data_IF_669680906481
#
_entry.id   IF_669680906481
#
_cell.length_a   1.000
_cell.length_b   1.000
_cell.length_c   1.000
_cell.angle_alpha   90.00
_cell.angle_beta   90.00
_cell.angle_gamma   90.00
#
_symmetry.space_group_name_H-M   'P 1'
#
loop_
_entity.id
_entity.type
_entity.pdbx_description
1 polymer ?
#
# COMPACT_ATOMS: atom_id res chain seq x y z
N UNK A 1 8.89 14.39 -12.33
CA UNK A 1 7.59 13.55 -12.52
C UNK A 1 6.48 14.34 -13.27
N UNK A 2 5.39 14.21 -14.00
CA UNK A 2 4.25 14.62 -14.68
C UNK A 2 3.13 13.99 -14.41
N UNK A 3 3.01 12.79 -13.63
CA UNK A 3 2.07 12.13 -13.52
C UNK A 3 0.98 12.75 -12.20
N UNK A 4 -0.42 12.25 -12.24
CA UNK A 4 -1.23 12.46 -11.14
C UNK A 4 -1.49 11.64 -9.83
N UNK A 5 0.16 10.66 -9.53
CA UNK A 5 0.19 10.06 -8.34
C UNK A 5 -0.08 8.74 -8.80
N UNK A 6 -0.34 8.36 -10.26
CA UNK A 6 -0.42 6.83 -10.59
C UNK A 6 0.30 7.40 -11.92
N UNK A 7 0.78 5.92 -12.60
CA UNK A 7 1.60 6.31 -14.35
C UNK A 7 0.95 6.10 -15.08
N UNK A 8 -0.70 5.76 -14.71
CA UNK A 8 -1.93 5.17 -15.61
C UNK A 8 -2.24 6.58 -16.27
N UNK A 9 -2.09 8.20 -15.49
CA UNK A 9 -2.78 9.20 -16.15
C UNK A 9 -1.31 9.95 -16.05
N UNK A 10 -1.87 11.36 -17.07
CA UNK A 10 -0.12 12.53 -17.26
C UNK A 10 -1.14 13.19 -17.36
N UNK A 11 -0.26 14.70 -16.77
CA UNK A 11 -0.99 15.81 -17.30
C UNK A 11 -0.63 16.44 -18.86
N UNK A 12 -1.79 16.90 -19.24
CA UNK A 12 -1.18 17.42 -20.49
C UNK A 12 -0.31 18.14 -21.17
N UNK A 13 -0.25 18.84 -20.12
CA UNK A 13 1.01 19.84 -20.14
C UNK A 13 1.94 19.22 -19.21
N UNK A 14 3.41 19.27 -19.22
CA UNK A 14 4.30 18.85 -18.55
C UNK A 14 4.36 19.74 -16.99
N UNK A 15 4.31 19.42 -16.05
CA UNK A 15 4.28 20.31 -14.88
C UNK A 15 6.11 20.72 -14.94
N UNK A 16 5.82 21.73 -14.34
CA UNK A 16 7.27 22.66 -14.51
C UNK A 16 8.62 21.75 -13.31
N UNK A 17 8.23 20.91 -12.25
CA UNK A 17 8.66 20.03 -11.68
C UNK A 17 9.41 18.79 -13.12
N UNK A 18 8.45 18.45 -13.67
CA UNK A 18 9.18 17.55 -14.59
C UNK A 18 10.31 18.07 -15.34
N UNK A 19 10.59 19.02 -15.46
CA UNK A 19 11.97 19.74 -16.29
C UNK A 19 13.04 19.53 -15.46
N UNK A 20 13.09 19.46 -13.79
CA UNK A 20 14.25 19.07 -13.16
C UNK A 20 15.13 17.83 -13.62
N UNK A 21 16.58 18.53 -13.56
CA UNK A 21 17.54 16.62 -13.35
C UNK A 21 16.66 16.12 -12.32
N UNK A 22 16.69 14.37 -13.11
CA UNK A 22 16.08 13.24 -11.77
C UNK A 22 17.11 13.19 -10.61
N UNK A 23 17.26 13.24 -10.19
CA UNK A 23 18.09 13.18 -8.46
C UNK A 23 18.05 11.72 -7.78
N UNK A 24 18.74 10.69 -7.85
CA UNK A 24 18.32 9.75 -7.15
C UNK A 24 19.53 10.08 -5.56
N UNK A 25 18.13 10.00 -5.17
CA UNK A 25 19.10 9.85 -3.12
C UNK A 25 18.93 9.00 -2.54
N UNK A 26 19.85 8.14 -1.96
CA UNK A 26 19.30 6.40 -1.36
C UNK A 26 19.11 7.63 0.14
N UNK A 27 18.05 6.66 0.72
CA UNK A 27 17.59 7.01 1.82
C UNK A 27 18.64 6.46 2.55
N UNK A 28 18.37 7.49 4.07
CA UNK A 28 19.64 6.79 5.82
C UNK A 28 18.87 4.71 5.73
N UNK A 29 19.91 4.15 5.28
CA UNK A 29 20.34 3.14 5.70
C UNK A 29 20.31 2.33 7.03
N UNK A 30 19.23 1.63 7.40
CA UNK A 30 20.00 0.88 9.17
C UNK A 30 21.05 0.28 8.86
N UNK A 31 21.41 -0.07 9.88
CA UNK A 31 22.83 -0.99 9.79
C UNK A 31 22.02 -2.46 9.85
N UNK A 32 22.61 -2.93 9.10
CA UNK A 32 22.47 -5.00 9.10
C UNK A 32 22.25 -4.96 7.48
N UNK A 33 21.99 -6.96 7.19
CA UNK A 33 21.66 -7.10 6.02
C UNK A 33 19.98 -7.05 6.11
N UNK A 34 19.74 -6.68 4.36
CA UNK A 34 17.98 -7.07 4.42
C UNK A 34 17.96 -8.26 3.12
N UNK A 35 17.29 -9.03 2.92
CA UNK A 35 16.88 -9.73 1.75
C UNK A 35 15.50 -9.45 1.11
N UNK A 36 15.76 -9.44 -0.33
CA UNK A 36 14.35 -8.53 -1.18
C UNK A 36 13.90 -10.03 -1.92
N UNK A 37 13.00 -10.66 -1.70
CA UNK A 37 12.64 -12.17 -2.25
C UNK A 37 11.40 -11.47 -3.38
N UNK A 38 11.36 -12.04 -4.63
CA UNK A 38 10.00 -11.69 -5.61
C UNK A 38 9.57 -13.02 -5.88
N UNK A 39 8.24 -13.33 -5.75
CA UNK A 39 7.46 -13.81 -6.19
C UNK A 39 6.11 -13.54 -5.52
N UNK A 40 5.18 -14.56 -5.83
CA UNK A 40 3.43 -14.50 -5.44
C UNK A 40 3.51 -14.67 -3.43
N UNK A 41 3.27 -13.38 -3.13
CA UNK A 41 2.88 -13.82 -2.00
C UNK A 41 1.95 -14.84 -1.34
N UNK A 42 1.16 -15.38 -1.56
CA UNK A 42 0.13 -16.28 -1.21
C UNK A 42 0.73 -18.11 -1.33
N UNK A 43 1.84 -17.87 -2.40
CA UNK A 43 3.24 -19.21 -2.57
C UNK A 43 4.41 -19.06 -1.28
N UNK A 44 4.68 -17.71 -0.92
CA UNK A 44 5.92 -17.23 -0.15
C UNK A 44 5.87 -17.08 1.05
N UNK A 45 4.28 -16.63 1.50
CA UNK A 45 4.16 -16.14 3.04
C UNK A 45 4.62 -17.24 3.79
N UNK A 46 4.33 -18.83 3.90
CA UNK A 46 4.41 -19.52 4.73
C UNK A 46 6.37 -20.15 4.47
N UNK A 47 7.08 -19.82 3.66
CA UNK A 47 8.39 -20.38 2.88
C UNK A 47 9.85 -19.59 3.22
N UNK A 48 9.27 -18.34 4.07
CA UNK A 48 10.26 -17.30 4.06
C UNK A 48 10.71 -17.58 5.23
N UNK A 49 10.59 -18.48 6.75
CA UNK A 49 11.29 -17.77 7.89
C UNK A 49 10.17 -17.71 8.93
N UNK A 50 10.76 -18.14 10.20
CA UNK A 50 10.05 -16.90 11.55
C UNK A 50 10.34 -15.91 11.97
N UNK A 51 9.96 -14.96 12.20
CA UNK A 51 10.07 -13.50 12.27
C UNK A 51 9.57 -12.98 13.36
N UNK A 52 10.45 -12.11 13.94
CA UNK A 52 9.59 -11.14 15.22
C UNK A 52 8.67 -10.28 15.13
N UNK A 53 8.91 -10.01 13.69
CA UNK A 53 7.49 -9.04 13.25
C UNK A 53 7.13 -9.24 12.03
N UNK A 54 5.87 -9.19 11.70
CA UNK A 54 5.46 -9.29 10.03
C UNK A 54 4.94 -8.03 9.84
N UNK A 55 4.86 -7.12 8.85
CA UNK A 55 4.60 -6.13 8.51
C UNK A 55 3.57 -6.07 7.33
N UNK A 56 2.34 -6.30 7.12
CA UNK A 56 1.61 -6.73 5.71
C UNK A 56 0.82 -5.08 5.48
N UNK A 57 0.85 -4.44 4.03
CA UNK A 57 0.05 -3.42 3.32
C UNK A 57 -0.37 -4.41 1.97
N UNK A 58 -1.55 -4.77 2.15
CA UNK A 58 -2.16 -5.86 1.45
C UNK A 58 -2.48 -5.06 0.25
N UNK A 59 -3.16 -4.81 -1.23
CA UNK A 59 -3.69 -4.26 -1.98
C UNK A 59 -5.16 -3.95 -1.31
N UNK A 60 -5.71 -2.97 -1.53
CA UNK A 60 -6.51 -2.46 -0.70
C UNK A 60 -8.05 -1.96 -1.64
N UNK A 61 -7.64 -2.59 -2.91
CA UNK A 61 -8.55 -1.77 -3.50
C UNK A 61 -7.95 -2.62 -5.29
N UNK A 62 -9.17 -2.79 -6.64
CA UNK A 62 -9.24 -3.20 -7.82
C UNK A 62 -7.66 -2.62 -8.51
N UNK A 63 -7.03 -2.11 -8.44
CA UNK A 63 -6.31 -1.10 -9.40
C UNK A 63 -5.33 -2.17 -8.64
N UNK A 64 -4.86 -2.70 -9.93
CA UNK A 64 -3.11 -2.80 -9.65
C UNK A 64 -2.02 -2.29 -9.90
N UNK A 65 -1.36 -2.54 -8.84
CA UNK A 65 0.04 -1.75 -8.53
C UNK A 65 1.47 -1.97 -9.85
N UNK A 66 1.14 -3.35 -10.48
CA UNK A 66 1.58 -3.69 -12.18
C UNK A 66 1.24 -2.60 -13.02
N UNK A 67 0.01 -2.23 -12.95
CA UNK A 67 -0.28 -0.97 -14.21
C UNK A 67 -0.35 0.27 -13.63
N UNK A 68 -0.27 0.71 -12.51
CA UNK A 68 -0.37 1.92 -11.77
C UNK A 68 1.04 2.52 -11.76
N UNK A 69 1.92 1.59 -11.63
CA UNK A 69 3.13 1.94 -11.91
C UNK A 69 3.88 1.51 -12.65
N UNK A 70 3.40 1.17 -14.01
CA UNK A 70 4.15 0.42 -15.02
C UNK A 70 5.57 0.70 -15.38
N UNK A 71 5.71 2.33 -15.20
CA UNK A 71 7.12 2.89 -15.51
C UNK A 71 8.40 2.26 -14.52
N UNK A 72 7.91 2.33 -13.28
CA UNK A 72 8.78 1.41 -12.40
C UNK A 72 9.27 -0.11 -12.47
N UNK A 73 7.85 -0.66 -13.12
CA UNK A 73 8.20 -1.88 -13.51
C UNK A 73 9.28 -1.81 -14.32
N UNK A 74 9.07 -1.04 -15.40
CA UNK A 74 9.90 -0.89 -16.43
C UNK A 74 11.63 -0.63 -15.93
N UNK A 75 11.52 0.02 -15.09
CA UNK A 75 12.85 0.40 -13.93
C UNK A 75 13.57 -0.50 -13.45
N UNK A 76 12.59 -1.50 -12.94
CA UNK A 76 12.93 -1.99 -11.84
C UNK A 76 13.77 -3.50 -12.68
N UNK A 77 12.87 -3.82 -13.53
CA UNK A 77 12.99 -4.85 -14.54
C UNK A 77 14.20 -5.02 -15.48
N UNK A 78 14.46 -3.17 -15.73
CA UNK A 78 15.40 -3.15 -16.73
C UNK A 78 15.39 -3.67 -18.31
N UNK A 79 13.53 -3.61 -18.74
CA UNK A 79 13.53 -3.58 -19.70
C UNK A 79 12.91 -2.93 -20.83
N UNK A 80 12.47 -2.88 -21.75
CA UNK A 80 11.74 -2.15 -23.13
C UNK A 80 10.75 -3.00 -24.05
N UNK A 81 9.67 -3.16 -23.18
CA UNK A 81 8.29 -3.97 -23.55
C UNK A 81 7.71 -2.68 -24.66
N UNK A 82 7.15 -3.52 -25.83
CA UNK A 82 5.78 -2.82 -26.77
C UNK A 82 5.00 -1.79 -25.67
N UNK A 83 4.78 -0.86 -26.44
CA UNK A 83 3.82 -0.09 -25.22
C UNK A 83 2.26 0.67 -26.37
N UNK A 84 1.20 0.84 -25.47
CA UNK A 84 0.09 1.31 -26.45
C UNK A 84 -0.26 2.60 -25.79
N UNK A 85 -1.27 2.74 -26.38
CA UNK A 85 -2.37 4.47 -26.11
C UNK A 85 -1.28 5.90 -26.06
N UNK A 86 -2.13 6.59 -25.49
CA UNK A 86 -0.83 7.74 -25.21
C UNK A 86 -0.05 7.93 -24.22
N UNK A 87 -0.52 7.29 -23.41
CA UNK A 87 0.35 7.03 -21.77
C UNK A 87 1.47 5.83 -21.57
N UNK A 88 1.60 5.50 -22.70
CA UNK A 88 2.51 4.30 -23.54
C UNK A 88 3.16 3.49 -22.49
N UNK A 89 1.41 2.89 -22.44
CA UNK A 89 1.82 1.90 -21.19
C UNK A 89 2.40 0.06 -21.53
N UNK A 90 2.53 -0.02 -21.50
CA UNK A 90 3.32 -1.43 -21.26
C UNK A 90 2.17 -2.39 -21.99
N UNK A 91 2.73 -3.40 -22.97
CA UNK A 91 1.79 -4.13 -23.67
C UNK A 91 1.12 -5.36 -22.70
N UNK A 92 1.48 -5.66 -21.37
CA UNK A 92 1.60 -6.64 -20.45
C UNK A 92 0.11 -5.80 -19.27
N UNK A 93 0.41 -4.72 -19.78
CA UNK A 93 -0.49 -4.32 -18.23
C UNK A 93 -1.62 -4.28 -18.64
N UNK A 94 -2.03 -5.13 -19.81
CA UNK A 94 -3.53 -4.74 -20.83
C UNK A 94 -4.54 -5.74 -19.82
N UNK A 95 -4.08 -6.65 -20.05
CA UNK A 95 -5.11 -8.04 -19.41
C UNK A 95 -3.84 -9.68 -19.57
N UNK A 96 -2.90 -9.22 -18.87
CA UNK A 96 -2.26 -10.13 -19.00
C UNK A 96 -2.08 -11.10 -17.96
N UNK A 97 -2.80 -12.24 -17.60
CA UNK A 97 -3.25 -12.72 -16.77
C UNK A 97 -2.02 -13.24 -15.72
N UNK A 98 -1.09 -13.47 -16.12
CA UNK A 98 0.39 -13.10 -14.95
C UNK A 98 0.63 -12.27 -14.29
N UNK A 99 -0.02 -10.90 -14.66
CA UNK A 99 -0.10 -9.63 -13.87
C UNK A 99 -1.05 -9.19 -12.43
N UNK A 100 -2.27 -10.63 -12.46
CA UNK A 100 -3.41 -10.28 -12.32
C UNK A 100 -2.86 -11.06 -10.80
N UNK A 101 -3.85 -10.74 -9.59
CA UNK A 101 -3.65 -11.39 -8.26
C UNK A 101 -4.80 -11.44 -7.61
N UNK A 102 -5.29 -12.61 -6.69
CA UNK A 102 -6.21 -12.43 -6.00
C UNK A 102 -6.54 -11.35 -5.14
N UNK A 103 -6.11 -10.54 -4.49
CA UNK A 103 -6.23 -9.21 -4.27
C UNK A 103 -6.78 -8.15 -4.72
N UNK A 104 -6.81 -8.01 -6.39
CA UNK A 104 -7.31 -7.42 -6.92
C UNK A 104 -8.72 -7.24 -7.33
N UNK A 105 -9.59 -8.70 -6.56
CA UNK A 105 -11.01 -8.59 -6.48
C UNK A 105 -11.53 -8.68 -5.51
N UNK A 106 -12.73 -7.98 -5.31
CA UNK A 106 -13.41 -8.17 -4.05
C UNK A 106 -13.98 -9.30 -3.84
N UNK A 107 -14.04 -10.16 -4.71
CA UNK A 107 -14.62 -11.51 -4.26
C UNK A 107 -13.56 -12.51 -3.82
N UNK A 108 -12.54 -12.28 -3.62
CA UNK A 108 -11.20 -13.07 -3.50
C UNK A 108 -10.06 -12.76 -2.47
N UNK A 109 -10.04 -10.77 -2.33
CA UNK A 109 -9.43 -10.55 -1.60
C UNK A 109 -9.34 -10.96 -0.39
N UNK A 110 -10.55 -11.41 0.71
CA UNK A 110 -10.60 -11.25 1.76
C UNK A 110 -10.17 -12.72 1.71
N UNK A 111 -10.05 -13.50 1.37
CA UNK A 111 -9.58 -15.21 1.52
C UNK A 111 -8.17 -15.41 1.18
N UNK A 112 -7.59 -14.65 0.22
CA UNK A 112 -6.28 -14.23 0.24
C UNK A 112 -5.62 -13.56 1.05
N UNK A 113 -5.67 -12.48 1.76
CA UNK A 113 -5.49 -11.86 2.86
C UNK A 113 -5.39 -12.56 3.95
N UNK A 114 -6.52 -12.84 4.37
CA UNK A 114 -6.56 -14.37 5.70
C UNK A 114 -5.68 -15.09 5.54
N UNK A 115 -5.58 -16.00 3.96
CA UNK A 115 -4.50 -17.41 3.61
C UNK A 115 -2.91 -16.36 3.93
N UNK A 116 -2.68 -15.45 3.39
CA UNK A 116 -1.45 -14.50 3.95
C UNK A 116 -1.00 -14.53 5.64
N UNK A 117 -1.97 -13.62 6.13
CA UNK A 117 -1.77 -13.69 7.34
C UNK A 117 -1.78 -14.59 8.67
N UNK A 118 -2.47 -16.23 8.27
CA UNK A 118 -1.95 -17.49 8.93
C UNK A 118 -1.10 -18.47 8.29
N UNK A 119 -0.24 -17.79 7.00
CA UNK A 119 0.41 -18.56 6.47
C UNK A 119 2.24 -17.98 7.06
N UNK A 120 1.85 -16.21 7.73
CA UNK A 120 3.15 -15.90 7.80
C UNK A 120 3.38 -16.60 9.10
N UNK A 121 4.68 -17.13 9.79
CA UNK A 121 5.20 -17.71 10.78
C UNK A 121 5.80 -15.79 11.39
N UNK A 122 5.49 -15.53 12.29
CA UNK A 122 5.86 -14.31 13.11
C UNK A 122 4.77 -14.27 14.37
N UNK A 123 6.08 -13.72 15.73
CA UNK A 123 5.19 -13.56 16.41
C UNK A 123 4.75 -12.52 16.72
N UNK A 124 4.86 -11.06 16.30
CA UNK A 124 3.69 -9.97 15.82
C UNK A 124 3.62 -9.84 14.53
N UNK A 125 2.28 -10.05 14.04
CA UNK A 125 1.43 -9.55 12.84
C UNK A 125 1.33 -8.32 12.76
N UNK A 126 1.56 -7.41 11.66
CA UNK A 126 1.15 -6.11 11.85
C UNK A 126 0.10 -5.85 10.48
N UNK A 127 -1.22 -5.28 10.41
CA UNK A 127 -1.70 -5.26 9.06
C UNK A 127 -1.47 -3.80 9.00
N UNK A 128 -1.55 -3.04 8.27
CA UNK A 128 -2.07 -1.79 7.76
C UNK A 128 -3.14 -1.94 6.77
N UNK A 129 -4.51 -1.21 7.19
CA UNK A 129 -5.96 -1.43 6.33
C UNK A 129 -6.22 0.25 6.15
N UNK A 130 -7.03 0.87 5.18
CA UNK A 130 -7.86 1.63 4.96
C UNK A 130 -9.27 1.34 5.16
N UNK A 131 -10.00 2.07 6.34
CA UNK A 131 -11.29 2.08 6.01
C UNK A 131 -12.63 2.16 5.12
N UNK A 132 -11.70 3.00 3.59
CA UNK A 132 -12.51 2.77 2.67
C UNK A 132 -12.58 1.91 1.49
N UNK A 133 -11.88 0.95 1.80
CA UNK A 133 -11.25 -0.55 1.77
C UNK A 133 -12.20 -1.69 1.78
N UNK A 134 -11.99 -2.92 1.41
CA UNK A 134 -12.85 -3.54 1.06
C UNK A 134 -13.64 -4.34 2.20
N UNK A 135 -12.48 -4.44 3.30
CA UNK A 135 -12.81 -5.55 4.90
C UNK A 135 -12.93 -4.58 5.71
N UNK A 136 -13.77 -4.52 6.74
CA UNK A 136 -14.07 -3.82 7.54
C UNK A 136 -12.96 -4.57 8.80
N UNK A 137 -13.69 -3.60 9.96
CA UNK A 137 -11.72 -3.48 11.03
C UNK A 137 -12.38 -5.07 11.36
N UNK A 138 -13.87 -5.25 11.98
CA UNK A 138 -14.36 -6.60 12.36
C UNK A 138 -13.89 -7.82 11.61
N UNK A 139 -13.49 -7.60 10.21
CA UNK A 139 -13.08 -9.20 9.84
C UNK A 139 -11.92 -8.43 9.95
N UNK A 140 -10.87 -7.74 9.77
CA UNK A 140 -9.43 -7.65 9.71
C UNK A 140 -8.98 -8.62 11.29
N UNK A 141 -9.96 -8.26 12.34
CA UNK A 141 -9.84 -8.78 13.55
C UNK A 141 -10.08 -10.14 13.82
N UNK A 142 -11.11 -10.42 13.03
CA UNK A 142 -11.64 -12.24 12.68
C UNK A 142 -10.54 -12.73 11.98
N UNK A 143 -9.42 -12.18 10.99
CA UNK A 143 -8.61 -13.15 9.78
C UNK A 143 -6.88 -12.87 10.95
N UNK A 144 -7.13 -11.74 11.89
CA UNK A 144 -6.18 -11.73 12.68
C UNK A 144 -5.78 -12.66 13.49
N UNK A 145 -6.77 -13.10 13.87
CA UNK A 145 -7.57 -13.70 15.61
C UNK A 145 -7.02 -15.32 15.15
N UNK A 146 -7.00 -15.35 14.05
CA UNK A 146 -6.84 -16.89 13.72
C UNK A 146 -5.45 -17.32 14.86
N UNK A 147 -5.63 -18.75 15.20
CA UNK A 147 -4.68 -19.44 15.96
C UNK A 147 -4.57 -19.37 17.64
N UNK A 148 -5.35 -18.11 18.02
CA UNK A 148 -5.43 -17.79 19.27
C UNK A 148 -4.91 -16.16 19.63
N UNK A 149 -4.12 -15.67 18.56
CA UNK A 149 -4.17 -14.37 18.91
C UNK A 149 -4.66 -13.67 19.23
N UNK A 150 -4.05 -12.61 20.37
CA UNK A 150 -4.20 -11.22 20.65
C UNK A 150 -4.28 -9.99 19.71
N UNK A 151 -5.65 -9.79 19.17
CA UNK A 151 -5.97 -8.46 18.62
C UNK A 151 -6.27 -7.53 18.65
N UNK A 152 -5.55 -6.21 18.56
CA UNK A 152 -5.93 -4.97 19.01
C UNK A 152 -6.00 -3.99 17.78
N UNK A 153 -6.87 -3.27 17.57
CA UNK A 153 -6.63 -2.03 16.11
C UNK A 153 -6.57 -0.78 16.72
N UNK A 154 -5.16 -0.42 15.98
CA UNK A 154 -5.54 1.05 16.27
C UNK A 154 -5.70 2.00 14.71
N UNK A 155 -6.74 3.26 15.17
CA UNK A 155 -7.28 3.77 14.33
C UNK A 155 -6.62 5.40 14.14
N UNK A 156 -6.25 5.65 13.00
CA UNK A 156 -5.71 7.32 12.84
C UNK A 156 -6.64 8.22 11.98
N UNK A 157 -6.66 9.01 12.23
CA UNK A 157 -7.46 10.16 11.36
C UNK A 157 -6.71 10.96 10.18
N UNK A 158 -7.29 10.59 9.03
CA UNK A 158 -6.10 10.99 7.75
C UNK A 158 -6.76 11.99 7.00
N UNK A 159 -6.13 12.78 6.16
CA UNK A 159 -6.68 13.45 5.38
C UNK A 159 -6.93 12.54 3.78
N UNK A 160 -7.97 12.55 3.08
CA UNK A 160 -8.46 11.56 2.20
C UNK A 160 -7.74 12.54 0.73
N UNK A 161 -7.30 11.68 0.17
CA UNK A 161 -6.24 11.88 -1.53
C UNK A 161 -7.25 13.02 -1.95
N UNK A 162 -6.39 14.43 -2.74
CA UNK A 162 -6.64 15.75 -3.10
C UNK A 162 -7.68 15.09 -4.27
N UNK A 163 -7.48 13.77 -5.18
CA UNK A 163 -8.51 13.43 -6.19
C UNK A 163 -9.94 14.01 -5.88
N UNK A 164 -9.97 13.23 -4.65
CA UNK A 164 -11.59 13.66 -4.44
C UNK A 164 -11.99 15.34 -4.13
N UNK A 165 -11.45 16.18 -4.13
CA UNK A 165 -11.40 17.61 -3.93
C UNK A 165 -11.62 18.41 -5.67
N UNK A 166 -10.71 17.41 -6.43
CA UNK A 166 -10.69 18.03 -8.12
C UNK A 166 -11.74 18.27 -8.90
N UNK A 167 -12.57 17.00 -8.91
CA UNK A 167 -14.02 16.24 -9.09
C UNK A 167 -15.10 17.02 -9.48
N UNK A 168 -15.14 18.34 -8.03
CA UNK A 168 -15.93 19.57 -7.62
C UNK A 168 -16.71 19.89 -8.53
N UNK A 169 -15.73 20.53 -9.70
CA UNK A 169 -16.09 21.68 -10.84
C UNK A 169 -15.72 21.02 -11.91
N UNK A 170 -16.78 21.31 -13.41
CA UNK A 170 -16.50 20.60 -14.31
C UNK A 170 -15.29 21.67 -15.18
N UNK A 171 -15.09 21.58 -16.53
CA UNK A 171 -14.08 22.19 -17.39
C UNK A 171 -14.70 24.06 -17.35
N UNK A 172 -16.46 24.17 -16.97
CA UNK A 172 -16.66 25.74 -17.27
C UNK A 172 -16.71 26.01 -15.73
N UNK A 173 -16.22 25.92 -14.49
CA UNK A 173 -16.59 26.03 -13.19
C UNK A 173 -17.37 26.21 -12.51
N UNK A 174 -18.80 24.93 -12.73
CA UNK A 174 -19.58 24.55 -12.63
C UNK A 174 -19.41 23.80 -11.43
N UNK A 175 -19.94 23.95 -10.32
CA UNK A 175 -19.54 22.70 -9.55
C UNK A 175 -20.96 21.28 -9.67
N UNK A 176 -20.04 20.36 -10.24
CA UNK A 176 -20.88 18.89 -10.31
C UNK A 176 -20.91 18.13 -9.86
N UNK A 177 -20.38 17.77 -8.39
CA UNK A 177 -20.37 17.02 -7.53
C UNK A 177 -20.41 17.68 -6.23
N UNK A 178 -20.87 16.43 -5.43
CA UNK A 178 -21.20 17.08 -3.75
C UNK A 178 -19.73 16.40 -3.30
N UNK A 179 -19.13 17.19 -2.02
CA UNK A 179 -17.92 16.78 -1.28
C UNK A 179 -18.68 15.69 -0.84
N UNK A 180 -17.56 14.37 -0.73
CA UNK A 180 -17.72 13.48 0.63
C UNK A 180 -16.76 13.79 1.38
N UNK A 181 -16.50 12.96 2.31
CA UNK A 181 -16.28 12.53 3.36
C UNK A 181 -14.67 12.87 2.79
N UNK A 182 -14.34 14.14 3.88
CA UNK A 182 -12.91 14.24 3.47
C UNK A 182 -11.61 13.57 4.54
N UNK A 183 -11.93 13.18 5.34
CA UNK A 183 -10.95 12.10 5.66
C UNK A 183 -11.50 11.12 6.19
N UNK A 184 -10.48 10.09 5.88
CA UNK A 184 -10.52 8.43 6.44
C UNK A 184 -9.66 7.90 7.11
N UNK A 185 -10.20 6.85 7.85
CA UNK A 185 -9.31 6.69 8.84
C UNK A 185 -8.15 5.26 8.74
N UNK A 186 -7.02 5.23 8.93
CA UNK A 186 -6.31 4.23 8.55
C UNK A 186 -6.15 3.51 10.09
N UNK A 187 -6.24 2.07 9.67
CA UNK A 187 -6.02 1.16 10.46
C UNK A 187 -4.97 0.35 10.83
N UNK A 188 -4.53 0.03 11.98
CA UNK A 188 -3.28 -0.62 12.64
C UNK A 188 -3.84 -1.82 13.18
N UNK A 189 -3.62 -3.47 12.70
CA UNK A 189 -4.05 -4.28 13.25
C UNK A 189 -2.84 -4.61 13.88
N UNK A 190 -2.61 -5.16 14.95
CA UNK A 190 -1.95 -5.86 15.81
C UNK A 190 -2.29 -7.36 16.42
N UNK A 191 -1.76 -8.06 16.22
CA UNK A 191 -1.77 -9.48 16.39
C UNK A 191 -0.63 -10.32 16.57
N UNK A 192 -0.68 -10.79 18.06
CA UNK A 192 0.46 -11.78 18.59
C UNK A 192 0.05 -11.88 19.83
N UNK A 193 1.15 -12.58 20.62
CA UNK A 193 1.19 -12.63 22.38
C UNK A 193 0.32 -11.56 22.84
N UNK A 194 -0.46 -11.40 23.97
CA UNK A 194 -0.98 -10.43 24.60
C UNK A 194 0.22 -9.54 25.38
N UNK A 195 0.58 -10.10 26.02
CA UNK A 195 1.63 -9.10 26.18
C UNK A 195 2.34 -8.07 25.48
N UNK A 196 2.99 -9.18 24.85
CA UNK A 196 3.60 -8.46 23.45
C UNK A 196 2.86 -6.85 22.71
N UNK A 197 1.04 -7.37 22.29
CA UNK A 197 0.48 -6.32 21.83
C UNK A 197 0.12 -5.43 22.43
N UNK A 198 0.18 -5.44 23.97
CA UNK A 198 0.42 -4.62 24.64
C UNK A 198 1.18 -3.20 24.75
N UNK A 199 2.06 -4.15 25.19
CA UNK A 199 3.55 -3.34 24.82
C UNK A 199 4.04 -2.34 23.71
N UNK A 200 3.23 -2.88 22.77
CA UNK A 200 3.52 -2.21 21.22
C UNK A 200 2.55 -1.35 21.21
N UNK A 201 1.37 -1.20 22.22
CA UNK A 201 0.49 -0.30 22.01
C UNK A 201 1.10 0.89 22.82
N UNK A 202 1.21 0.16 24.27
CA UNK A 202 1.87 1.81 25.14
C UNK A 202 2.98 2.18 24.47
N UNK A 203 3.98 1.42 24.07
CA UNK A 203 4.99 2.72 23.01
C UNK A 203 4.53 3.63 22.12
N UNK A 204 3.31 2.78 21.25
CA UNK A 204 2.85 4.47 20.70
C UNK A 204 1.57 5.30 20.87
N UNK A 205 1.22 4.82 22.18
CA UNK A 205 0.75 6.36 23.00
C UNK A 205 1.75 7.13 23.48
N UNK A 206 2.67 6.46 24.17
CA UNK A 206 3.61 7.71 24.77
C UNK A 206 4.50 8.65 23.52
N UNK A 207 4.45 9.74 24.21
CA UNK A 207 5.49 10.00 23.11
C UNK A 207 6.70 10.02 23.13
N UNK A 208 7.08 9.24 21.80
CA UNK A 208 8.16 8.77 21.16
C UNK A 208 9.16 10.42 20.86
N UNK A 209 10.15 10.31 21.67
CA UNK A 209 11.20 11.26 21.65
C UNK A 209 11.77 10.99 20.51
N UNK A 210 11.77 11.71 19.34
CA UNK A 210 12.11 10.83 17.96
C UNK A 210 13.21 11.89 17.87
N UNK A 211 13.86 11.62 18.56
CA UNK A 211 15.26 12.25 18.40
C UNK A 211 16.27 12.77 16.73
N UNK A 212 15.86 12.04 16.02
CA UNK A 212 15.75 12.67 14.51
C UNK A 212 14.66 12.31 13.80
N UNK A 213 14.19 13.41 12.81
CA UNK A 213 13.01 13.10 12.33
C UNK A 213 13.43 12.02 11.39
N UNK A 214 12.33 10.87 11.38
CA UNK A 214 11.79 10.29 10.40
C UNK A 214 11.02 10.60 8.79
N UNK A 215 12.27 11.51 8.55
CA UNK A 215 12.32 12.57 7.05
C UNK A 215 11.48 11.27 5.71
N UNK A 216 10.39 10.52 6.29
CA UNK A 216 10.04 9.77 4.87
C UNK A 216 9.13 10.46 4.51
N UNK A 217 10.02 11.76 3.17
CA UNK A 217 9.45 12.20 2.30
C UNK A 217 9.12 11.66 0.67
N UNK A 218 8.46 10.83 0.86
CA UNK A 218 7.95 10.26 -0.88
C UNK A 218 8.09 12.20 -1.45
N UNK A 219 9.38 12.52 -2.27
CA UNK A 219 9.24 13.55 -3.04
C UNK A 219 9.29 13.07 -4.58
#
# INVERSE_FOLDING_TARGET
DSTTGVQMAYLKKWAPRAHNRLQMQPPALLPGSGRAVRGDALTLAGTLGSFDLAYLDPPYNQHRYFTNYHVWETLVAWDAPAHYGVACKRVDARDDESTRSPFNSRRTMPAALASAIAAVDAELVVVSYNDEAWLTAADLVDMCGVGGRHVEVLAFDSRRYVGAQIGVHNPKGERVGTVSHLHNTELVVLAGPADLVRRAIERVASPIAVTAPLNVTIR
#
